data_IF_561832261885
#
_entry.id   IF_561832261885
#
_cell.length_a   1.000
_cell.length_b   1.000
_cell.length_c   1.000
_cell.angle_alpha   90.00
_cell.angle_beta   90.00
_cell.angle_gamma   90.00
#
_symmetry.space_group_name_H-M   'P 1'
#
loop_
_entity.id
_entity.type
_entity.pdbx_description
1 polymer ?
#
# COMPACT_ATOMS: atom_id res chain seq x y z
N UNK A 1 10.05 16.39 6.45
CA UNK A 1 10.02 16.93 4.69
C UNK A 1 10.33 15.48 4.25
N UNK A 2 9.05 15.31 3.46
CA UNK A 2 8.96 14.13 2.68
C UNK A 2 10.06 14.11 1.57
N UNK A 3 10.96 12.79 1.39
CA UNK A 3 11.82 12.92 0.29
C UNK A 3 11.27 13.17 -0.98
N UNK A 4 11.33 13.85 -2.29
CA UNK A 4 10.98 13.38 -3.48
C UNK A 4 10.43 11.97 -4.36
N UNK A 5 11.99 11.35 -3.80
CA UNK A 5 11.37 9.85 -4.47
C UNK A 5 10.55 8.93 -3.31
N UNK A 6 10.37 9.18 -2.36
CA UNK A 6 8.59 8.92 -1.60
C UNK A 6 7.29 9.29 -1.85
N UNK A 7 7.70 10.86 -2.55
CA UNK A 7 6.07 11.24 -3.17
C UNK A 7 6.44 10.03 -4.39
N UNK A 8 7.37 9.96 -5.52
CA UNK A 8 7.38 9.27 -6.55
C UNK A 8 6.88 7.91 -6.87
N UNK A 9 7.32 7.46 -4.98
CA UNK A 9 6.93 6.14 -5.01
C UNK A 9 5.35 6.06 -4.55
N UNK A 10 4.91 7.05 -3.97
CA UNK A 10 3.52 7.11 -3.93
C UNK A 10 2.56 7.27 -4.79
N UNK A 11 3.35 8.40 -6.05
CA UNK A 11 2.71 8.45 -7.53
C UNK A 11 2.84 7.05 -8.36
N UNK A 12 3.52 6.52 -8.05
CA UNK A 12 3.34 5.15 -9.04
C UNK A 12 2.56 4.02 -8.58
N UNK A 13 2.37 3.73 -7.06
CA UNK A 13 1.73 3.23 -6.86
C UNK A 13 -0.17 3.76 -6.70
N UNK A 14 -0.43 4.92 -6.92
CA UNK A 14 -1.41 5.74 -7.48
C UNK A 14 -1.99 5.30 -9.09
N UNK A 15 -0.52 5.66 -9.87
CA UNK A 15 -0.87 4.97 -11.50
C UNK A 15 -1.39 3.55 -11.63
N UNK A 16 -0.57 2.77 -10.71
CA UNK A 16 -0.68 1.16 -10.67
C UNK A 16 -2.46 1.16 -10.21
N UNK A 17 -3.06 1.34 -9.36
CA UNK A 17 -3.69 1.45 -9.11
C UNK A 17 -5.15 1.72 -9.75
N UNK A 18 -5.29 3.20 -10.41
CA UNK A 18 -5.88 3.65 -11.58
C UNK A 18 -6.10 2.68 -12.47
N UNK A 19 -5.24 2.34 -13.20
CA UNK A 19 -4.87 1.54 -14.20
C UNK A 19 -5.48 -0.32 -13.71
N UNK A 20 -5.10 -0.98 -13.07
CA UNK A 20 -5.79 -1.90 -12.43
C UNK A 20 -6.84 -1.94 -11.53
N UNK A 21 -7.19 -1.39 -11.19
CA UNK A 21 -8.60 -1.19 -10.42
C UNK A 21 -10.15 -0.30 -11.05
N UNK A 22 -9.22 0.50 -12.10
CA UNK A 22 -10.65 1.23 -12.72
C UNK A 22 -11.15 2.62 -11.73
N UNK A 23 -10.29 2.85 -10.59
CA UNK A 23 -10.54 4.13 -9.86
C UNK A 23 -10.50 5.46 -10.28
N UNK A 24 -11.17 6.63 -10.31
CA UNK A 24 -10.27 7.90 -9.99
C UNK A 24 -9.69 8.47 -9.17
N UNK A 25 -9.69 9.54 -9.80
CA UNK A 25 -8.58 10.62 -8.91
C UNK A 25 -9.73 10.67 -7.57
N UNK A 26 -10.82 11.20 -7.69
CA UNK A 26 -12.02 11.52 -6.35
C UNK A 26 -12.06 10.31 -5.44
N UNK A 27 -11.80 9.13 -5.93
CA UNK A 27 -12.01 8.00 -5.37
C UNK A 27 -10.63 7.52 -4.23
N UNK A 28 -9.47 8.78 -4.98
CA UNK A 28 -8.19 8.19 -3.93
C UNK A 28 -7.68 9.25 -2.94
N UNK A 29 -7.72 8.85 -1.76
CA UNK A 29 -7.40 9.89 -0.65
C UNK A 29 -5.64 9.65 -0.61
N UNK A 30 -4.77 10.29 -0.97
CA UNK A 30 -3.32 10.08 -0.89
C UNK A 30 -2.82 11.35 -0.02
N UNK A 31 -1.60 10.84 0.58
CA UNK A 31 -0.41 11.88 1.29
C UNK A 31 0.67 12.49 0.37
N UNK A 32 -0.31 13.19 -0.45
CA UNK A 32 0.37 14.06 -1.25
C UNK A 32 0.03 15.46 -1.06
N UNK A 33 1.24 16.37 -1.26
CA UNK A 33 1.04 17.83 -0.91
C UNK A 33 -0.16 18.60 -1.50
N UNK A 34 -0.50 17.85 -2.76
CA UNK A 34 -1.72 18.35 -3.53
C UNK A 34 -3.02 17.81 -3.61
N UNK A 35 -2.93 16.70 -2.54
CA UNK A 35 -4.17 15.73 -2.64
C UNK A 35 -5.04 16.34 -1.57
N UNK A 36 -6.52 16.31 -2.41
CA UNK A 36 -7.73 16.64 -2.13
C UNK A 36 -8.66 16.01 -0.86
N UNK A 37 -7.45 14.68 -0.26
CA UNK A 37 -8.04 14.14 0.63
C UNK A 37 -7.15 12.97 1.24
N UNK A 38 -6.73 13.60 2.24
CA UNK A 38 -5.25 12.76 3.23
C UNK A 38 -6.47 11.10 3.59
N UNK A 39 -5.93 10.20 3.24
CA UNK A 39 -5.87 8.98 3.65
C UNK A 39 -6.49 8.88 5.18
N UNK A 40 -7.53 8.34 5.30
CA UNK A 40 -7.98 8.17 6.87
C UNK A 40 -6.71 7.40 8.01
N UNK A 41 -6.86 7.29 9.04
CA UNK A 41 -5.65 6.49 10.32
C UNK A 41 -6.64 5.32 10.69
N UNK A 42 -6.11 3.92 10.14
CA UNK A 42 -6.24 2.92 10.08
C UNK A 42 -6.48 2.30 12.01
N UNK A 43 -7.21 1.85 12.22
CA UNK A 43 -7.80 1.04 13.45
C UNK A 43 -6.79 1.30 14.37
N UNK A 44 -5.47 1.22 14.57
CA UNK A 44 -4.45 0.95 15.51
C UNK A 44 -3.40 2.44 15.26
N UNK A 45 -4.43 3.34 14.61
CA UNK A 45 -3.78 4.66 14.57
C UNK A 45 -2.83 5.20 13.63
N UNK A 46 -2.14 4.37 12.59
CA UNK A 46 -1.10 4.57 11.67
C UNK A 46 -2.30 5.45 9.73
N UNK A 47 -1.76 6.08 9.58
CA UNK A 47 -2.05 6.62 8.70
C UNK A 47 -1.35 6.17 6.83
N UNK A 48 -1.96 5.62 6.31
CA UNK A 48 -0.98 4.88 4.73
C UNK A 48 -0.86 6.09 3.97
N UNK A 49 0.18 5.98 2.87
CA UNK A 49 0.38 7.13 2.13
C UNK A 49 -1.00 6.88 1.04
N UNK A 50 -1.56 6.25 0.85
CA UNK A 50 -2.79 5.93 -0.29
C UNK A 50 -4.28 5.24 0.61
N UNK A 51 -5.04 5.68 0.06
CA UNK A 51 -6.58 4.82 0.58
C UNK A 51 -7.48 4.93 -0.43
N UNK A 52 -7.73 3.78 -0.69
CA UNK A 52 -9.30 3.83 -1.69
C UNK A 52 -10.21 2.93 -0.97
N UNK A 53 -11.69 3.59 -0.60
CA UNK A 53 -12.47 2.74 -0.59
C UNK A 53 -13.76 3.18 -1.03
N UNK A 54 -14.38 2.16 -1.95
CA UNK A 54 -15.51 1.83 -2.88
C UNK A 54 -16.57 1.07 -2.22
N UNK A 55 -17.89 0.86 -2.97
CA UNK A 55 -18.41 -0.41 -2.71
C UNK A 55 -17.88 -1.62 -2.73
N UNK A 56 -16.93 -2.12 -3.64
CA UNK A 56 -16.66 -3.36 -4.23
C UNK A 56 -15.19 -3.74 -3.41
N UNK A 57 -14.35 -2.62 -3.32
CA UNK A 57 -12.88 -3.00 -2.67
C UNK A 57 -12.64 -2.13 -1.62
N UNK A 58 -11.81 -2.17 -1.11
CA UNK A 58 -10.93 -1.53 -0.26
C UNK A 58 -9.34 -1.64 -0.86
N UNK A 59 -8.33 -0.42 -0.59
CA UNK A 59 -7.14 -0.52 -1.04
C UNK A 59 -6.25 0.27 0.18
N UNK A 60 -5.28 -0.11 0.95
CA UNK A 60 -4.37 0.50 1.58
C UNK A 60 -2.90 0.74 0.84
N UNK A 61 -2.22 1.24 0.47
CA UNK A 61 -1.17 1.54 -0.03
C UNK A 61 -0.18 2.18 0.71
N UNK A 62 1.50 1.76 0.44
CA UNK A 62 2.36 2.59 1.29
C UNK A 62 3.55 2.32 0.63
N UNK A 63 4.15 3.87 0.39
CA UNK A 63 5.56 3.48 -0.01
C UNK A 63 6.38 3.28 0.85
N UNK A 64 7.49 3.19 0.44
CA UNK A 64 8.51 2.97 1.57
C UNK A 64 10.46 3.16 0.60
N UNK A 65 10.93 3.52 1.56
CA UNK A 65 12.51 3.50 1.03
C UNK A 65 13.17 2.49 1.60
N UNK A 66 13.99 1.97 0.83
CA UNK A 66 15.28 1.14 0.78
C UNK A 66 15.67 0.34 2.38
N UNK A 67 15.57 1.89 3.02
CA UNK A 67 16.37 1.59 4.16
C UNK A 67 15.12 1.22 5.41
N UNK A 68 13.95 1.43 5.14
CA UNK A 68 12.80 1.28 5.91
C UNK A 68 11.55 0.00 5.75
N UNK A 69 12.24 -1.49 4.86
CA UNK A 69 11.15 -1.75 4.13
C UNK A 69 11.10 -3.10 5.64
N UNK A 70 12.43 -3.30 6.28
CA UNK A 70 13.04 -4.54 7.57
C UNK A 70 12.53 -4.05 8.90
N UNK A 71 12.12 -3.57 9.10
CA UNK A 71 12.10 -2.63 10.27
C UNK A 71 10.45 -3.04 11.50
N UNK A 72 10.36 -2.84 12.65
CA UNK A 72 9.87 -3.07 13.65
C UNK A 72 8.49 -2.27 13.03
N UNK A 73 8.40 -0.92 12.86
CA UNK A 73 7.50 0.00 12.26
C UNK A 73 6.42 -0.39 10.89
N UNK A 74 7.29 -0.61 9.67
CA UNK A 74 6.22 -1.47 8.64
C UNK A 74 6.02 -2.94 8.91
N UNK A 75 6.66 -3.51 10.35
CA UNK A 75 5.60 -4.76 10.24
C UNK A 75 4.24 -4.31 11.16
N UNK A 76 4.21 -3.07 11.90
CA UNK A 76 3.52 -2.73 12.70
C UNK A 76 2.16 -1.95 11.49
N UNK A 77 2.98 -0.95 10.77
CA UNK A 77 1.83 -0.62 10.35
C UNK A 77 1.41 -2.09 8.95
N UNK A 78 1.71 -2.72 7.99
CA UNK A 78 1.22 -3.80 8.06
C UNK A 78 -0.23 -4.37 8.83
N UNK A 79 0.26 -4.78 10.05
CA UNK A 79 -0.91 -5.49 10.98
C UNK A 79 -1.60 -4.92 10.60
N UNK A 80 -1.91 -3.19 11.40
CA UNK A 80 -2.67 -2.26 11.46
C UNK A 80 -3.65 -2.34 9.91
N UNK A 81 -2.69 -2.49 8.96
CA UNK A 81 -3.73 -2.54 7.89
C UNK A 81 -4.28 -3.40 7.42
N UNK A 82 -3.93 -4.58 7.72
CA UNK A 82 -4.67 -6.07 7.49
C UNK A 82 -5.95 -6.00 8.42
N UNK A 83 -5.90 -5.58 9.83
CA UNK A 83 -7.08 -5.33 10.28
C UNK A 83 -8.14 -4.55 10.00
N UNK A 84 -7.04 -3.33 9.62
CA UNK A 84 -8.31 -2.21 9.09
C UNK A 84 -9.29 -3.11 7.51
N UNK A 85 -8.32 -3.53 6.44
CA UNK A 85 -9.41 -4.12 5.84
C UNK A 85 -10.09 -5.34 6.14
N UNK A 86 -9.81 -6.03 7.31
CA UNK A 86 -10.85 -7.15 7.39
C UNK A 86 -12.07 -6.57 7.99
N UNK A 87 -12.42 -5.22 8.34
CA UNK A 87 -13.29 -4.62 8.62
C UNK A 87 -14.28 -4.44 7.78
N UNK A 88 -13.95 -4.83 6.34
CA UNK A 88 -14.65 -4.42 5.15
C UNK A 88 -15.14 -6.10 4.40
N UNK A 89 -16.92 -6.42 4.34
CA UNK A 89 -17.02 -7.57 3.72
C UNK A 89 -17.11 -7.36 2.14
N UNK A 90 -15.38 -6.93 1.60
CA UNK A 90 -15.15 -6.69 0.17
C UNK A 90 -14.18 -6.91 -0.49
N UNK A 91 -13.61 -7.04 -1.40
CA UNK A 91 -12.31 -7.33 -1.76
C UNK A 91 -10.84 -6.31 -1.28
N UNK A 92 -9.93 -6.72 -1.26
CA UNK A 92 -9.40 -6.24 0.05
C UNK A 92 -7.99 -6.72 -0.36
N UNK A 93 -7.49 -5.02 -0.77
CA UNK A 93 -6.18 -5.12 -1.36
C UNK A 93 -4.75 -4.07 -0.72
N UNK A 94 -4.16 -4.73 -0.47
CA UNK A 94 -2.72 -4.07 -0.10
C UNK A 94 -2.01 -3.78 -0.66
N UNK A 95 -1.03 -2.60 -1.30
CA UNK A 95 -0.07 -2.03 -2.30
C UNK A 95 0.99 -2.04 -1.23
N UNK A 96 2.42 -2.25 -1.74
CA UNK A 96 3.24 -2.09 -1.61
C UNK A 96 4.60 -1.35 -2.71
N UNK A 97 4.67 0.07 -2.37
CA UNK A 97 5.53 0.85 -3.56
C UNK A 97 7.24 1.19 -3.30
N UNK A 98 8.00 1.19 -3.88
CA UNK A 98 9.39 1.53 -3.77
C UNK A 98 10.63 1.33 -4.83
N UNK A 99 11.61 1.74 -4.36
CA UNK A 99 12.54 1.71 -5.45
C UNK A 99 12.75 0.04 -5.96
N UNK A 100 13.42 0.14 -7.64
CA UNK A 100 13.53 -0.52 -8.00
C UNK A 100 14.58 -1.64 -7.69
N UNK A 101 15.63 -1.20 -6.55
CA UNK A 101 16.43 -1.56 -5.94
C UNK A 101 16.04 -2.62 -4.32
N UNK A 102 14.53 -2.11 -4.32
CA UNK A 102 13.78 -2.15 -2.37
C UNK A 102 13.19 -3.54 -2.82
N UNK A 103 12.61 -3.60 -4.64
CA UNK A 103 11.75 -4.67 -5.24
C UNK A 103 12.00 -5.78 -4.58
N UNK A 104 13.30 -6.51 -4.67
CA UNK A 104 13.17 -8.00 -3.61
C UNK A 104 12.99 -8.07 -2.36
N UNK A 105 13.68 -6.81 -1.58
CA UNK A 105 13.22 -6.98 -0.18
C UNK A 105 11.63 -6.51 0.25
N UNK A 106 11.03 -5.92 -0.47
CA UNK A 106 9.62 -5.68 -0.36
C UNK A 106 8.81 -6.92 -0.90
N UNK A 107 9.08 -7.74 -2.02
CA UNK A 107 8.52 -8.67 -1.96
C UNK A 107 8.98 -10.11 -0.76
N UNK A 108 9.88 -9.97 -0.56
CA UNK A 108 10.35 -10.97 0.57
C UNK A 108 9.51 -10.55 2.21
N UNK A 109 9.55 -9.04 2.40
CA UNK A 109 9.01 -8.67 3.43
C UNK A 109 7.64 -9.52 3.17
N UNK A 110 6.73 -9.00 2.41
CA UNK A 110 5.15 -9.42 2.43
C UNK A 110 5.25 -11.33 2.23
N UNK A 111 6.19 -11.62 1.67
CA UNK A 111 5.75 -12.86 1.67
C UNK A 111 6.12 -13.84 3.18
N UNK A 112 7.14 -13.07 4.07
CA UNK A 112 7.46 -13.36 5.33
C UNK A 112 6.37 -12.95 6.14
N UNK A 113 5.74 -11.76 5.97
CA UNK A 113 4.23 -11.17 6.60
C UNK A 113 3.44 -11.87 6.24
N UNK A 114 2.95 -12.99 5.23
CA UNK A 114 1.79 -13.25 4.60
C UNK A 114 2.16 -14.83 5.42
N UNK A 115 3.08 -15.23 5.76
CA UNK A 115 3.28 -16.58 6.20
C UNK A 115 3.51 -16.51 7.73
N UNK A 116 3.96 -15.20 8.06
CA UNK A 116 3.69 -15.43 9.81
C UNK A 116 2.46 -14.83 10.13
N UNK A 117 1.58 -14.29 10.00
CA UNK A 117 0.03 -13.29 10.24
C UNK A 117 -1.07 -14.17 9.46
N UNK A 118 -1.03 -15.66 8.55
CA UNK A 118 -1.84 -16.10 8.15
C UNK A 118 -3.21 -14.95 8.10
N UNK A 119 -3.02 -14.19 6.73
CA UNK A 119 -3.71 -13.56 6.09
C UNK A 119 -4.79 -14.13 4.56
N UNK A 120 -5.99 -14.66 5.17
CA UNK A 120 -6.19 -15.13 3.79
C UNK A 120 -7.57 -14.10 3.44
N UNK A 121 -8.00 -13.36 2.34
CA UNK A 121 -9.00 -12.95 1.82
C UNK A 121 -8.28 -11.82 1.88
N UNK A 122 -7.40 -11.35 1.73
CA UNK A 122 -5.91 -9.54 0.91
C UNK A 122 -5.34 -10.32 0.33
N UNK A 123 -5.29 -9.58 -0.91
CA UNK A 123 -4.55 -9.77 -2.13
C UNK A 123 -3.50 -8.48 -1.73
N UNK A 124 -2.19 -9.24 -2.21
CA UNK A 124 -0.89 -7.83 -1.58
C UNK A 124 -0.39 -7.87 -2.87
N UNK A 125 0.24 -6.39 -3.55
CA UNK A 125 0.88 -5.80 -4.74
C UNK A 125 1.76 -5.04 -4.24
N UNK A 126 2.99 -5.61 -4.96
CA UNK A 126 4.39 -4.86 -4.86
C UNK A 126 4.33 -3.78 -6.38
N UNK A 127 4.76 -2.86 -5.74
CA UNK A 127 4.94 -1.79 -7.46
C UNK A 127 6.25 -1.07 -7.20
N UNK A 128 6.95 -1.01 -8.56
CA UNK A 128 8.10 -0.61 -8.65
C UNK A 128 8.07 0.22 -9.62
N UNK A 129 9.03 1.44 -10.32
CA UNK A 129 9.01 2.32 -10.88
C UNK A 129 8.98 1.48 -12.33
N UNK A 130 9.53 0.20 -12.77
CA UNK A 130 9.72 0.12 -13.78
C UNK A 130 9.21 -1.36 -14.12
N UNK A 131 8.72 -2.05 -13.18
CA UNK A 131 7.18 -3.16 -12.99
C UNK A 131 6.41 -2.71 -12.88
N UNK A 132 5.29 -2.61 -13.95
CA UNK A 132 3.79 -2.14 -13.89
C UNK A 132 3.05 -3.15 -12.33
N UNK A 133 3.30 -3.22 -11.77
CA UNK A 133 2.73 -4.02 -10.35
C UNK A 133 2.73 -5.75 -10.80
N UNK A 134 3.37 -6.29 -9.72
CA UNK A 134 3.48 -8.26 -9.30
C UNK A 134 2.13 -8.07 -8.54
N UNK A 135 0.71 -9.20 -9.01
CA UNK A 135 0.25 -9.52 -7.47
C UNK A 135 0.87 -10.88 -7.14
N UNK A 136 1.03 -10.32 -5.93
CA UNK A 136 2.09 -11.83 -4.95
C UNK A 136 0.55 -12.90 -4.27
N UNK A 137 0.40 -14.28 -5.29
CA UNK A 137 -0.37 -14.76 -5.44
C UNK A 137 -0.02 -15.74 -3.97
#
# INVERSE_FOLDING_TARGET
MESQAHKEYVQNAIDYIKRVFGVSDSQIAADLGDASMLPPKSIDGFRADIYVNTPSMIIIGEAKTDNDINNNHTLAQFASYVKEARLYDKKRHIVMSGSMAAYPSIRNFIRRFRKRNDVPGITFHTVDPYKKGEVLK
#
